data_IF_965078815756
#
_entry.id   IF_965078815756
#
_cell.length_a   1.000
_cell.length_b   1.000
_cell.length_c   1.000
_cell.angle_alpha   90.00
_cell.angle_beta   90.00
_cell.angle_gamma   90.00
#
_symmetry.space_group_name_H-M   'P 1'
#
loop_
_entity.id
_entity.type
_entity.pdbx_description
1 polymer ?
#
# COMPACT_ATOMS: atom_id res chain seq x y z
N UNK A 1 7.98 29.76 -60.27
CA UNK A 1 8.11 27.68 -60.46
C UNK A 1 7.17 27.40 -60.33
N UNK A 2 7.16 26.07 -60.84
CA UNK A 2 6.21 24.83 -61.30
C UNK A 2 6.16 23.50 -59.56
N UNK A 3 4.98 23.31 -59.73
CA UNK A 3 4.85 22.21 -58.59
C UNK A 3 6.08 21.75 -57.98
N UNK A 4 6.25 21.47 -56.65
CA UNK A 4 7.44 21.35 -56.15
C UNK A 4 8.48 21.83 -56.00
N UNK A 5 8.36 23.28 -56.81
CA UNK A 5 9.84 24.51 -56.38
C UNK A 5 9.33 25.32 -56.18
N UNK A 6 10.28 25.96 -55.18
CA UNK A 6 10.19 26.99 -55.16
C UNK A 6 11.10 28.14 -55.48
N UNK A 7 10.61 29.42 -55.03
CA UNK A 7 12.13 30.99 -55.17
C UNK A 7 11.44 31.94 -54.02
N UNK A 8 12.57 32.21 -53.06
CA UNK A 8 11.95 33.26 -52.36
C UNK A 8 12.70 34.55 -52.60
N UNK A 9 13.62 34.66 -53.79
CA UNK A 9 14.51 35.73 -54.60
C UNK A 9 13.72 36.68 -55.55
N UNK A 10 13.13 37.88 -55.31
CA UNK A 10 12.60 38.89 -55.95
C UNK A 10 13.82 38.89 -57.52
N UNK A 11 13.36 38.85 -58.62
CA UNK A 11 14.30 38.59 -60.01
C UNK A 11 14.77 36.87 -60.17
N UNK A 12 14.73 36.20 -59.39
CA UNK A 12 15.78 34.85 -59.83
C UNK A 12 14.81 34.03 -60.94
N UNK A 13 15.53 33.47 -61.84
CA UNK A 13 14.84 32.50 -62.45
C UNK A 13 14.75 30.71 -62.23
N UNK A 14 15.72 30.80 -61.11
CA UNK A 14 15.90 29.31 -60.66
C UNK A 14 15.09 28.85 -59.71
N UNK A 15 15.02 27.68 -59.67
CA UNK A 15 13.74 27.60 -58.35
C UNK A 15 14.62 26.15 -57.72
N UNK A 16 13.91 26.10 -56.81
CA UNK A 16 14.61 25.18 -56.13
C UNK A 16 13.34 24.01 -55.34
N UNK A 17 13.80 22.72 -55.21
CA UNK A 17 12.52 22.09 -55.09
C UNK A 17 12.50 21.88 -53.73
N UNK A 18 11.27 21.30 -53.08
CA UNK A 18 11.01 21.52 -51.98
C UNK A 18 11.47 19.73 -51.67
N UNK A 19 12.24 19.37 -50.70
CA UNK A 19 12.02 17.74 -49.77
C UNK A 19 11.16 17.38 -49.40
N UNK A 20 11.51 15.61 -49.04
CA UNK A 20 10.41 15.24 -48.32
C UNK A 20 9.86 15.80 -46.67
N UNK A 21 8.80 15.39 -46.83
CA UNK A 21 8.08 16.39 -45.92
C UNK A 21 8.20 17.55 -45.71
N UNK A 22 8.02 18.32 -47.24
CA UNK A 22 7.57 19.74 -47.27
C UNK A 22 6.48 19.54 -48.25
N UNK A 23 6.05 20.81 -48.44
CA UNK A 23 5.41 20.49 -49.64
C UNK A 23 5.46 22.66 -50.23
N UNK A 24 4.75 22.77 -51.25
CA UNK A 24 4.93 24.35 -51.93
C UNK A 24 4.44 24.87 -51.39
N UNK A 25 4.18 26.30 -50.78
CA UNK A 25 3.54 26.78 -50.20
C UNK A 25 4.06 28.41 -50.80
N UNK A 26 3.01 29.66 -50.84
CA UNK A 26 2.95 30.58 -50.98
C UNK A 26 3.82 31.65 -49.88
N UNK A 27 4.11 31.33 -48.75
CA UNK A 27 5.02 31.76 -47.42
C UNK A 27 4.10 31.86 -46.34
N UNK A 28 2.74 31.84 -46.46
CA UNK A 28 2.27 31.69 -45.58
C UNK A 28 1.07 30.11 -44.61
N UNK A 29 2.33 29.16 -44.93
CA UNK A 29 2.01 27.82 -45.65
C UNK A 29 0.45 27.33 -46.16
N UNK A 30 -0.24 28.02 -47.21
CA UNK A 30 -1.46 28.24 -47.64
C UNK A 30 -0.68 27.27 -48.78
N UNK A 31 -0.70 25.87 -49.43
CA UNK A 31 -0.21 24.78 -50.49
C UNK A 31 -0.70 25.70 -52.08
N UNK A 32 0.06 25.93 -52.67
CA UNK A 32 0.25 26.15 -54.38
C UNK A 32 0.74 25.39 -55.22
N UNK A 33 0.17 25.40 -56.29
CA UNK A 33 0.80 24.57 -57.59
C UNK A 33 1.39 25.57 -58.54
N UNK A 34 1.59 27.08 -58.25
CA UNK A 34 2.40 27.75 -59.03
C UNK A 34 2.81 28.67 -58.43
N UNK A 35 3.94 29.50 -58.91
CA UNK A 35 4.81 31.05 -58.14
C UNK A 35 4.82 30.57 -56.76
N UNK A 36 5.16 29.33 -55.84
CA UNK A 36 5.82 29.53 -54.31
C UNK A 36 7.12 30.05 -54.13
N UNK A 37 6.70 30.25 -52.79
CA UNK A 37 7.12 31.47 -52.34
C UNK A 37 8.57 30.69 -51.41
N UNK A 38 7.56 29.81 -50.97
CA UNK A 38 8.88 28.68 -49.54
C UNK A 38 8.47 27.56 -49.84
N UNK A 39 9.06 26.63 -49.24
CA UNK A 39 8.82 24.97 -48.94
C UNK A 39 8.16 25.47 -47.03
N UNK A 40 7.27 24.81 -46.95
CA UNK A 40 6.92 24.35 -45.28
C UNK A 40 6.34 22.91 -45.06
N UNK A 41 6.76 22.71 -43.90
CA UNK A 41 6.75 21.44 -43.39
C UNK A 41 5.29 21.10 -43.24
N UNK A 42 5.05 19.85 -43.70
CA UNK A 42 3.41 18.93 -43.92
C UNK A 42 3.53 19.23 -42.40
N UNK A 43 1.64 19.18 -42.06
CA UNK A 43 1.30 19.65 -40.69
C UNK A 43 0.94 18.00 -39.90
N UNK A 44 0.88 18.10 -38.76
CA UNK A 44 1.19 17.02 -38.02
C UNK A 44 -0.16 15.74 -38.51
N UNK A 45 -0.08 14.72 -38.60
CA UNK A 45 -1.01 14.20 -38.80
C UNK A 45 -1.19 14.16 -40.84
N UNK A 46 -0.11 14.77 -41.88
CA UNK A 46 0.19 14.48 -43.15
C UNK A 46 1.50 14.58 -43.51
N UNK A 47 2.14 13.65 -44.70
CA UNK A 47 2.84 13.28 -45.04
C UNK A 47 4.03 13.80 -46.27
N UNK A 48 4.95 14.04 -46.65
CA UNK A 48 4.91 14.04 -48.42
C UNK A 48 6.80 13.41 -48.65
N UNK A 49 6.06 12.20 -49.52
CA UNK A 49 7.41 11.30 -49.54
C UNK A 49 8.17 12.04 -50.61
N UNK A 50 8.45 12.03 -51.36
CA UNK A 50 8.83 12.88 -52.78
C UNK A 50 9.11 14.64 -52.65
N UNK A 51 8.67 15.28 -51.58
CA UNK A 51 8.75 16.79 -51.57
C UNK A 51 8.17 17.71 -52.69
N UNK A 52 7.46 16.81 -53.84
CA UNK A 52 7.46 17.65 -55.23
C UNK A 52 5.98 18.22 -55.16
N UNK A 53 5.65 18.46 -54.23
CA UNK A 53 3.89 17.93 -54.43
C UNK A 53 3.48 19.87 -53.55
N UNK A 54 2.22 20.30 -54.11
CA UNK A 54 1.52 21.81 -53.42
C UNK A 54 0.96 21.06 -52.24
N UNK A 55 0.47 19.94 -51.38
CA UNK A 55 -0.19 19.45 -50.91
C UNK A 55 0.69 18.16 -49.81
N UNK A 56 0.26 18.04 -48.70
CA UNK A 56 0.87 16.58 -48.04
C UNK A 56 -0.74 15.66 -47.76
N UNK A 57 -0.37 14.58 -47.61
CA UNK A 57 -1.10 13.61 -48.03
C UNK A 57 -1.42 13.07 -46.34
N UNK A 58 -2.79 13.26 -46.43
CA UNK A 58 -3.10 12.73 -44.92
C UNK A 58 -2.88 11.32 -44.43
N UNK A 59 -2.76 11.30 -43.05
CA UNK A 59 -2.21 9.58 -42.87
C UNK A 59 -3.61 9.05 -42.92
N UNK A 60 -3.65 7.48 -43.25
CA UNK A 60 -4.67 6.96 -43.55
C UNK A 60 -5.39 6.55 -41.68
N UNK A 61 -6.44 6.07 -41.33
CA UNK A 61 -6.78 5.68 -40.24
C UNK A 61 -6.05 4.68 -39.63
N UNK A 62 -5.25 4.11 -38.83
CA UNK A 62 -4.47 3.30 -38.08
C UNK A 62 -3.12 3.92 -38.20
N UNK A 63 -3.13 5.34 -38.59
CA UNK A 63 -1.59 6.09 -38.38
C UNK A 63 -1.69 7.33 -38.62
N UNK A 64 -0.31 7.52 -37.82
CA UNK A 64 -0.38 9.22 -37.59
C UNK A 64 1.31 9.14 -37.91
N UNK A 65 1.46 11.05 -37.89
CA UNK A 65 2.93 11.55 -38.10
C UNK A 65 2.79 12.87 -37.37
N UNK A 66 4.55 13.49 -37.23
CA UNK A 66 4.81 14.49 -36.82
C UNK A 66 4.80 15.07 -37.68
N UNK A 67 4.92 16.85 -37.36
CA UNK A 67 4.86 17.86 -38.81
C UNK A 67 6.55 17.51 -38.95
N UNK A 68 6.05 17.71 -40.38
CA UNK A 68 7.24 17.64 -41.84
C UNK A 68 7.96 15.76 -41.78
N UNK A 69 7.03 14.99 -41.08
CA UNK A 69 7.35 13.58 -41.82
C UNK A 69 6.95 13.39 -43.17
N UNK A 70 8.10 12.37 -43.53
CA UNK A 70 8.13 11.72 -44.94
C UNK A 70 7.13 10.76 -44.99
N UNK A 71 6.79 9.96 -44.25
CA UNK A 71 5.72 8.89 -44.16
C UNK A 71 4.90 8.87 -42.99
N UNK A 72 3.49 8.26 -42.54
CA UNK A 72 3.06 7.96 -41.64
C UNK A 72 3.08 7.24 -40.77
N UNK A 73 3.13 6.75 -40.00
CA UNK A 73 4.01 5.49 -38.41
C UNK A 73 2.35 5.32 -38.24
N UNK A 74 2.48 3.88 -38.46
CA UNK A 74 1.27 2.94 -37.77
C UNK A 74 0.94 3.16 -36.08
N UNK A 75 -0.06 2.73 -35.99
CA UNK A 75 -0.51 2.85 -34.63
C UNK A 75 -0.17 1.63 -33.78
N UNK A 76 0.98 1.53 -32.92
CA UNK A 76 1.52 0.52 -32.28
C UNK A 76 0.23 -0.30 -31.85
N UNK A 77 0.83 -1.29 -30.89
CA UNK A 77 -0.05 -2.23 -30.20
C UNK A 77 -0.74 -2.08 -29.26
N UNK A 78 -1.79 -1.38 -28.96
CA UNK A 78 -2.18 -1.11 -27.63
C UNK A 78 -2.96 0.00 -27.92
N UNK A 79 -2.52 0.89 -28.68
CA UNK A 79 -3.29 2.60 -29.36
C UNK A 79 -4.06 2.75 -31.31
N UNK A 80 -4.82 3.54 -31.07
CA UNK A 80 -5.56 3.36 -32.73
C UNK A 80 -5.59 5.00 -32.95
N UNK A 81 -6.14 5.11 -34.02
CA UNK A 81 -6.23 6.53 -34.93
C UNK A 81 -7.58 5.85 -36.04
N UNK A 82 -8.24 6.35 -35.50
CA UNK A 82 -9.81 6.32 -35.73
C UNK A 82 -10.47 7.26 -37.33
N UNK A 83 -9.78 8.52 -37.36
CA UNK A 83 -9.46 9.58 -38.50
C UNK A 83 -8.16 9.34 -39.45
N UNK A 84 -8.71 9.63 -40.25
CA UNK A 84 -7.75 10.27 -41.11
C UNK A 84 -7.05 11.40 -40.54
N UNK A 85 -5.35 11.80 -40.96
CA UNK A 85 -5.25 13.15 -40.74
C UNK A 85 -4.58 13.14 -39.35
N UNK A 86 -4.80 12.16 -38.36
CA UNK A 86 -4.42 11.48 -36.96
C UNK A 86 -3.01 12.46 -36.55
N UNK A 87 -3.09 13.41 -35.77
CA UNK A 87 -1.54 13.41 -35.44
C UNK A 87 -0.52 12.40 -34.19
N UNK A 88 -1.67 12.01 -33.05
CA UNK A 88 -1.23 10.83 -32.39
C UNK A 88 -1.86 9.60 -32.39
N UNK A 89 -0.89 8.82 -32.60
CA UNK A 89 -2.14 7.31 -31.99
C UNK A 89 -2.63 7.69 -30.43
N UNK A 90 -3.85 7.07 -30.19
CA UNK A 90 -4.65 7.37 -28.76
C UNK A 90 -4.80 6.07 -28.34
N UNK A 91 -4.39 5.83 -27.22
CA UNK A 91 -4.97 4.75 -26.11
C UNK A 91 -6.16 4.04 -26.17
N UNK A 92 -6.12 2.61 -25.80
CA UNK A 92 -7.66 2.14 -26.00
C UNK A 92 -8.09 2.38 -24.38
N UNK A 93 -8.67 2.67 -23.50
CA UNK A 93 -9.58 3.23 -22.49
C UNK A 93 -9.54 1.43 -22.03
N UNK A 94 -9.51 1.64 -20.36
CA UNK A 94 -9.62 0.65 -19.47
C UNK A 94 -10.93 -0.36 -19.98
N UNK A 95 -11.02 -1.79 -19.83
CA UNK A 95 -12.20 -2.57 -20.18
C UNK A 95 -12.03 -2.81 -21.98
N UNK A 96 -11.32 -2.21 -22.57
CA UNK A 96 -11.08 -1.90 -24.18
C UNK A 96 -9.96 -2.39 -24.24
N UNK A 97 -9.96 -3.23 -25.99
CA UNK A 97 -8.44 -3.46 -26.62
C UNK A 97 -8.14 -3.14 -28.08
N UNK A 98 -7.62 -2.65 -28.57
CA UNK A 98 -7.18 -2.71 -29.76
C UNK A 98 -7.71 -3.72 -31.14
N UNK A 99 -8.62 -3.28 -31.91
CA UNK A 99 -9.13 -4.56 -33.15
C UNK A 99 -7.69 -4.68 -33.81
N UNK A 100 -6.79 -4.41 -34.03
CA UNK A 100 -5.37 -4.89 -34.29
C UNK A 100 -4.27 -4.81 -33.56
N UNK A 101 -3.07 -5.59 -33.41
CA UNK A 101 -1.68 -5.58 -33.17
C UNK A 101 -1.18 -4.27 -33.97
N UNK A 102 -1.15 -3.69 -35.07
CA UNK A 102 -0.72 -3.18 -35.75
C UNK A 102 -1.84 -2.17 -36.15
N UNK A 103 -1.65 -0.75 -36.69
CA UNK A 103 -2.53 0.41 -37.12
C UNK A 103 -4.06 -0.19 -37.03
N UNK A 104 -4.16 -0.57 -35.61
CA UNK A 104 -5.30 -0.48 -34.81
C UNK A 104 -6.38 1.14 -35.40
N UNK A 105 -7.22 0.64 -36.28
CA UNK A 105 -8.32 1.82 -36.31
C UNK A 105 -9.41 2.20 -35.03
N UNK A 106 -9.48 1.46 -33.91
CA UNK A 106 -10.21 1.73 -33.14
C UNK A 106 -10.03 0.72 -32.28
N UNK A 107 -11.26 0.67 -30.94
CA UNK A 107 -11.32 -0.15 -29.67
C UNK A 107 -12.43 -0.96 -29.56
N UNK A 108 -12.07 -2.06 -29.12
CA UNK A 108 -13.51 -2.94 -28.95
C UNK A 108 -13.38 -3.37 -27.38
N UNK A 109 -14.72 -3.63 -26.79
CA UNK A 109 -15.23 -3.76 -25.71
C UNK A 109 -14.89 -5.32 -25.31
N UNK A 110 -13.99 -5.39 -23.92
CA UNK A 110 -14.07 -6.66 -23.92
C UNK A 110 -15.35 -7.39 -23.24
N UNK A 111 -15.50 -9.01 -23.43
CA UNK A 111 -16.70 -9.16 -22.81
C UNK A 111 -16.87 -9.87 -21.38
N UNK A 112 -17.68 -9.55 -21.01
CA UNK A 112 -17.68 -10.05 -19.50
C UNK A 112 -17.47 -12.10 -19.33
N UNK A 113 -16.64 -12.16 -18.04
CA UNK A 113 -16.24 -11.38 -17.24
C UNK A 113 -14.77 -10.96 -17.06
N UNK A 114 -14.25 -10.77 -18.32
CA UNK A 114 -12.91 -10.07 -18.73
C UNK A 114 -12.82 -8.82 -19.00
N UNK A 115 -12.01 -7.76 -18.83
CA UNK A 115 -11.55 -6.42 -18.58
C UNK A 115 -10.34 -6.39 -19.35
N UNK A 116 -9.72 -5.25 -19.09
CA UNK A 116 -8.34 -4.90 -19.74
C UNK A 116 -7.74 -3.40 -19.07
N UNK A 117 -6.66 -3.52 -19.12
CA UNK A 117 -6.00 -1.77 -18.69
C UNK A 117 -6.36 -0.66 -19.61
N UNK A 118 -5.93 0.24 -19.59
CA UNK A 118 -5.31 1.48 -20.46
C UNK A 118 -4.19 0.88 -21.69
N UNK A 119 -4.37 1.06 -22.80
CA UNK A 119 -3.44 0.50 -23.63
C UNK A 119 -3.43 -0.76 -24.14
N UNK A 120 -4.04 -2.10 -23.50
CA UNK A 120 -3.86 -3.23 -23.75
C UNK A 120 -4.46 -3.92 -25.12
N UNK A 121 -3.77 -4.61 -25.59
CA UNK A 121 -4.30 -5.72 -26.86
C UNK A 121 -5.28 -6.96 -26.76
N UNK A 122 -5.36 -7.44 -25.33
CA UNK A 122 -6.26 -8.46 -24.96
C UNK A 122 -6.78 -7.79 -23.54
N UNK A 123 -7.92 -8.65 -23.98
CA UNK A 123 -8.44 -8.65 -22.39
C UNK A 123 -8.10 -9.97 -21.33
N UNK A 124 -7.82 -9.71 -20.49
CA UNK A 124 -7.18 -10.98 -19.69
C UNK A 124 -6.74 -10.91 -18.12
N UNK A 125 -7.68 -9.65 -17.92
CA UNK A 125 -7.99 -9.37 -16.59
C UNK A 125 -9.36 -9.44 -16.48
N UNK A 126 -9.39 -9.33 -14.85
CA UNK A 126 -10.95 -10.03 -14.53
C UNK A 126 -11.71 -8.64 -14.56
N UNK A 127 -13.07 -8.21 -14.66
CA UNK A 127 -13.73 -7.16 -14.34
C UNK A 127 -13.88 -6.37 -13.27
N UNK A 128 -14.09 -5.51 -12.50
CA UNK A 128 -14.87 -5.17 -11.33
C UNK A 128 -16.08 -6.20 -10.87
N UNK A 129 -16.26 -6.13 -9.91
CA UNK A 129 -16.69 -7.40 -9.00
C UNK A 129 -16.70 -8.79 -9.27
N UNK A 130 -15.13 -8.98 -9.89
CA UNK A 130 -14.54 -10.55 -10.18
C UNK A 130 -13.30 -10.37 -9.76
N UNK A 131 -12.39 -11.49 -9.03
CA UNK A 131 -11.13 -11.98 -9.13
C UNK A 131 -10.89 -13.39 -9.60
N UNK A 132 -9.37 -13.25 -10.38
CA UNK A 132 -8.79 -13.94 -10.92
C UNK A 132 -8.11 -15.34 -10.12
N UNK A 133 -8.05 -16.38 -10.76
CA UNK A 133 -8.17 -18.06 -10.12
C UNK A 133 -7.85 -18.39 -11.49
N UNK A 134 -6.82 -19.14 -11.50
CA UNK A 134 -6.06 -19.97 -12.65
C UNK A 134 -6.59 -19.57 -13.82
N UNK A 135 -6.14 -18.19 -14.20
CA UNK A 135 -6.96 -17.69 -15.45
C UNK A 135 -8.39 -17.43 -15.81
N UNK A 136 -9.14 -18.12 -14.98
CA UNK A 136 -10.62 -17.80 -14.65
C UNK A 136 -11.06 -16.36 -13.76
N UNK A 137 -12.14 -15.82 -14.35
CA UNK A 137 -12.80 -15.08 -13.52
C UNK A 137 -14.07 -15.52 -12.57
N UNK A 138 -13.71 -15.52 -11.50
CA UNK A 138 -14.72 -15.74 -10.34
C UNK A 138 -15.54 -14.71 -9.90
N UNK A 139 -16.67 -14.38 -9.62
CA UNK A 139 -17.40 -13.87 -8.34
C UNK A 139 -17.14 -13.25 -7.42
N UNK A 140 -16.66 -11.81 -7.07
CA UNK A 140 -16.07 -11.69 -5.98
C UNK A 140 -16.89 -12.21 -4.58
N UNK A 141 -15.97 -12.89 -3.43
CA UNK A 141 -17.01 -13.16 -2.62
C UNK A 141 -17.74 -12.28 -1.70
N UNK A 142 -18.93 -12.88 -1.51
CA UNK A 142 -19.49 -11.55 -0.08
C UNK A 142 -18.68 -10.55 0.95
N UNK A 143 -18.80 -10.02 1.15
CA UNK A 143 -18.03 -8.93 2.25
C UNK A 143 -16.57 -9.01 2.15
N UNK A 144 -16.13 -8.73 0.43
CA UNK A 144 -14.97 -8.81 -0.52
C UNK A 144 -15.29 -7.39 -1.40
N UNK A 145 -14.24 -6.94 -1.75
CA UNK A 145 -14.29 -5.86 -2.50
C UNK A 145 -12.92 -6.65 -3.54
N UNK A 146 -13.65 -6.40 -5.19
CA UNK A 146 -12.62 -6.78 -5.73
C UNK A 146 -12.38 -5.95 -7.11
N UNK A 147 -11.92 -4.37 -6.48
CA UNK A 147 -11.35 -3.79 -7.76
C UNK A 147 -10.91 -4.74 -9.16
N UNK A 148 -11.05 -4.07 -10.47
CA UNK A 148 -10.31 -4.53 -11.68
C UNK A 148 -9.11 -4.73 -11.41
N UNK A 149 -8.81 -6.64 -11.79
CA UNK A 149 -7.62 -7.25 -11.84
C UNK A 149 -7.35 -7.63 -10.56
N UNK A 150 -8.35 -7.75 -9.58
CA UNK A 150 -8.30 -8.52 -8.14
C UNK A 150 -7.79 -9.93 -8.67
N UNK A 151 -7.07 -10.94 -8.20
CA UNK A 151 -6.72 -11.93 -7.83
C UNK A 151 -6.98 -12.71 -6.63
N UNK A 152 -7.15 -14.08 -6.27
CA UNK A 152 -7.34 -14.64 -5.50
C UNK A 152 -6.58 -13.99 -4.32
N UNK A 153 -5.56 -13.68 -4.35
CA UNK A 153 -4.42 -13.63 -3.34
C UNK A 153 -4.88 -12.33 -2.78
N UNK A 154 -5.40 -11.35 -3.47
CA UNK A 154 -5.37 -9.59 -3.14
C UNK A 154 -6.64 -9.45 -3.06
N UNK A 155 -7.62 -10.14 -2.60
CA UNK A 155 -9.06 -10.02 -2.44
C UNK A 155 -9.20 -9.05 -1.47
N UNK A 156 -9.72 -7.69 -1.38
CA UNK A 156 -9.91 -6.96 -0.05
C UNK A 156 -11.00 -7.46 0.38
N UNK A 157 -10.68 -7.25 2.21
CA UNK A 157 -11.81 -7.59 2.95
C UNK A 157 -12.22 -6.56 3.56
N UNK A 158 -13.89 -6.16 3.55
CA UNK A 158 -14.24 -5.84 4.72
C UNK A 158 -13.71 -5.39 5.65
N UNK A 159 -13.78 -3.99 6.62
CA UNK A 159 -13.19 -4.08 8.04
C UNK A 159 -14.87 -4.65 9.09
N UNK A 160 -14.11 -5.76 9.69
CA UNK A 160 -15.10 -6.68 10.67
C UNK A 160 -15.09 -8.33 10.10
N UNK A 161 -14.31 -8.23 8.77
CA UNK A 161 -14.06 -9.41 8.75
C UNK A 161 -12.65 -10.26 8.20
N UNK A 162 -12.40 -11.15 8.33
CA UNK A 162 -11.18 -12.22 8.12
C UNK A 162 -11.37 -12.86 7.45
N UNK A 163 -9.84 -13.70 6.54
CA UNK A 163 -9.90 -14.58 6.19
C UNK A 163 -8.53 -15.42 6.59
N UNK A 164 -8.85 -16.57 6.47
CA UNK A 164 -7.52 -17.94 6.66
C UNK A 164 -6.21 -17.61 6.25
N UNK A 165 -6.09 -16.72 4.50
CA UNK A 165 -5.27 -16.72 4.07
C UNK A 165 -5.92 -15.76 2.28
N UNK A 166 -4.08 -15.83 1.77
CA UNK A 166 -4.97 -15.50 0.87
C UNK A 166 -5.36 -16.94 -0.06
N UNK A 167 -5.36 -17.40 0.06
CA UNK A 167 -5.66 -18.66 -0.88
C UNK A 167 -6.98 -19.24 0.24
N UNK A 168 -7.71 -18.28 0.66
CA UNK A 168 -9.41 -18.55 0.82
C UNK A 168 -10.06 -17.92 0.42
N UNK A 169 -11.26 -18.39 -0.40
CA UNK A 169 -11.91 -16.90 -0.59
C UNK A 169 -13.36 -17.28 0.26
N UNK A 170 -13.06 -17.90 1.78
CA UNK A 170 -14.24 -17.64 3.13
C UNK A 170 -13.99 -16.69 3.83
N UNK A 171 -14.24 -15.54 3.49
CA UNK A 171 -14.69 -14.39 4.38
C UNK A 171 -15.47 -14.41 5.31
N UNK A 172 -15.23 -14.35 6.40
CA UNK A 172 -15.90 -14.69 7.81
C UNK A 172 -15.95 -13.50 8.63
N UNK A 173 -17.00 -13.44 9.35
CA UNK A 173 -17.38 -11.91 10.17
C UNK A 173 -16.34 -12.46 11.76
N UNK A 174 -16.16 -11.20 12.01
CA UNK A 174 -15.54 -11.55 13.50
C UNK A 174 -16.67 -11.34 14.79
N UNK A 175 -17.12 -12.28 14.87
CA UNK A 175 -18.34 -11.90 15.78
C UNK A 175 -17.83 -11.17 17.26
N UNK A 176 -16.39 -12.03 17.63
CA UNK A 176 -16.67 -11.73 18.99
C UNK A 176 -15.73 -10.57 19.30
N UNK A 177 -15.30 -10.04 18.25
CA UNK A 177 -14.81 -8.24 18.58
C UNK A 177 -14.65 -8.25 17.09
N UNK A 178 -15.48 -7.14 16.48
CA UNK A 178 -15.59 -6.64 15.11
C UNK A 178 -14.74 -5.28 15.02
N UNK A 179 -14.32 -5.01 16.07
CA UNK A 179 -13.04 -3.79 15.60
C UNK A 179 -11.87 -4.74 15.65
N UNK A 180 -11.61 -6.31 15.85
CA UNK A 180 -10.16 -6.79 16.06
C UNK A 180 -9.75 -6.60 14.63
N UNK A 181 -10.59 -6.64 13.28
CA UNK A 181 -10.38 -7.22 12.01
C UNK A 181 -10.73 -6.02 11.21
N UNK A 182 -8.88 -5.35 10.91
CA UNK A 182 -9.14 -4.74 9.92
C UNK A 182 -9.61 -4.70 8.82
N UNK A 183 -9.35 -5.96 8.31
CA UNK A 183 -10.06 -6.44 6.97
C UNK A 183 -8.74 -5.69 6.12
N UNK A 184 -8.66 -5.23 4.53
CA UNK A 184 -7.40 -5.64 4.00
C UNK A 184 -7.53 -6.54 3.08
N UNK A 185 -6.28 -6.36 2.11
CA UNK A 185 -5.88 -6.97 0.59
C UNK A 185 -5.05 -8.24 1.30
N UNK A 186 -4.62 -8.42 2.72
CA UNK A 186 -3.43 -9.22 2.76
C UNK A 186 -2.10 -8.64 3.11
N UNK A 187 -2.13 -7.74 2.48
CA UNK A 187 -0.14 -6.66 2.52
C UNK A 187 -0.08 -5.78 3.43
N UNK A 188 -1.50 -5.53 4.48
CA UNK A 188 -1.34 -4.95 5.34
C UNK A 188 -2.30 -5.65 6.63
N UNK A 189 -1.93 -6.35 7.65
CA UNK A 189 -2.13 -6.89 8.86
C UNK A 189 -3.94 -6.72 8.92
N UNK A 190 -4.52 -7.79 8.68
CA UNK A 190 -5.74 -8.03 8.77
C UNK A 190 -6.36 -8.08 10.40
N UNK A 191 -5.93 -7.92 10.79
CA UNK A 191 -6.08 -7.80 12.54
C UNK A 191 -5.40 -6.31 13.04
N UNK A 192 -6.02 -5.47 13.96
CA UNK A 192 -5.83 -4.69 14.72
C UNK A 192 -4.38 -5.00 15.31
N UNK A 193 -3.47 -4.18 16.05
CA UNK A 193 -2.06 -4.05 16.54
C UNK A 193 -2.96 -4.95 17.94
N UNK A 194 -2.19 -5.81 18.07
CA UNK A 194 -1.48 -6.90 19.29
C UNK A 194 -2.89 -7.86 19.22
N UNK A 195 -2.95 -7.96 18.15
CA UNK A 195 -4.16 -9.07 18.01
C UNK A 195 -3.77 -9.91 16.59
N UNK A 196 -4.11 -11.63 16.76
CA UNK A 196 -3.67 -12.22 15.73
C UNK A 196 -4.39 -13.52 15.89
N UNK A 197 -3.99 -14.42 14.95
CA UNK A 197 -4.97 -15.90 14.90
C UNK A 197 -6.21 -15.46 13.87
N UNK A 198 -7.02 -16.67 14.18
CA UNK A 198 -8.25 -16.64 13.50
C UNK A 198 -9.50 -15.82 14.26
N UNK A 199 -9.78 -15.24 13.25
CA UNK A 199 -10.87 -14.01 13.40
C UNK A 199 -10.07 -12.86 14.57
N UNK A 200 -9.15 -12.95 14.36
CA UNK A 200 -7.89 -12.14 15.44
C UNK A 200 -8.48 -12.09 16.88
N UNK A 201 -8.60 -13.12 17.21
CA UNK A 201 -9.30 -13.38 18.67
C UNK A 201 -8.10 -13.84 19.82
N UNK A 202 -6.81 -13.76 18.92
CA UNK A 202 -5.88 -14.28 20.34
C UNK A 202 -4.94 -12.69 19.91
N UNK A 203 -4.62 -12.57 21.80
CA UNK A 203 -3.83 -11.29 21.69
C UNK A 203 -2.49 -11.52 21.39
N UNK A 204 -1.55 -10.92 21.26
CA UNK A 204 -0.02 -10.98 21.68
C UNK A 204 0.29 -10.85 22.50
N UNK A 205 1.78 -11.43 22.48
CA UNK A 205 2.18 -11.78 24.11
C UNK A 205 2.51 -10.53 24.67
N UNK A 206 2.05 -10.77 26.25
CA UNK A 206 1.96 -9.12 26.90
C UNK A 206 0.99 -8.62 26.54
N UNK A 207 -0.43 -8.96 26.23
CA UNK A 207 -1.33 -8.50 26.10
C UNK A 207 -2.56 -9.75 25.77
N UNK A 208 -3.87 -8.81 26.67
CA UNK A 208 -5.29 -10.18 26.89
C UNK A 208 -6.39 -8.72 27.15
N UNK A 209 -7.56 -9.65 27.04
CA UNK A 209 -8.95 -8.71 26.76
C UNK A 209 -9.42 -9.19 27.99
N UNK A 210 -10.05 -8.21 28.43
CA UNK A 210 -10.81 -8.18 29.85
C UNK A 210 -12.51 -9.04 29.62
N UNK A 211 -12.61 -8.66 28.32
CA UNK A 211 -14.39 -9.42 27.95
C UNK A 211 -14.13 -10.23 26.52
N UNK A 212 -14.80 -11.18 26.36
CA UNK A 212 -14.57 -11.39 24.96
C UNK A 212 -14.77 -10.32 24.07
N UNK A 213 -15.82 -9.40 23.79
CA UNK A 213 -15.54 -8.11 23.22
C UNK A 213 -14.87 -6.99 22.93
N UNK A 214 -13.87 -7.39 23.82
CA UNK A 214 -12.66 -5.80 23.91
C UNK A 214 -11.72 -6.18 23.65
N UNK A 215 -10.83 -5.04 23.37
CA UNK A 215 -9.79 -4.67 22.57
C UNK A 215 -8.38 -5.72 23.33
N UNK A 216 -7.71 -6.17 22.49
CA UNK A 216 -6.48 -6.79 23.56
C UNK A 216 -5.27 -5.17 24.03
N UNK A 217 -5.50 -5.36 25.30
CA UNK A 217 -5.00 -4.20 26.27
C UNK A 217 -3.66 -4.98 26.90
N UNK A 218 -2.74 -3.86 27.41
CA UNK A 218 -1.36 -4.52 27.36
C UNK A 218 -1.50 -5.18 28.75
N UNK A 219 -0.97 -6.13 29.30
CA UNK A 219 -0.88 -6.75 30.51
C UNK A 219 0.24 -5.85 31.28
N UNK A 220 -1.14 -5.04 32.11
CA UNK A 220 0.25 -3.69 32.92
C UNK A 220 1.23 -4.97 33.79
N UNK A 221 2.05 -4.81 34.14
CA UNK A 221 2.71 -5.66 34.33
C UNK A 221 2.85 -4.77 36.07
N UNK A 222 2.41 -5.53 37.10
CA UNK A 222 2.03 -5.32 38.78
C UNK A 222 3.44 -5.04 38.87
N UNK A 223 3.98 -3.44 39.10
CA UNK A 223 5.19 -3.16 39.39
C UNK A 223 4.64 -3.60 41.23
N UNK A 224 5.56 -4.47 41.53
CA UNK A 224 5.43 -5.26 42.74
C UNK A 224 6.00 -3.98 43.41
N UNK A 225 5.84 -3.77 44.55
CA UNK A 225 6.22 -2.48 45.59
C UNK A 225 7.82 -3.40 45.23
N UNK A 226 8.93 -2.34 44.79
CA UNK A 226 10.73 -2.66 45.03
C UNK A 226 10.43 -3.78 46.12
N UNK A 227 10.79 -5.10 46.54
CA UNK A 227 11.39 -5.68 47.39
C UNK A 227 12.55 -4.75 47.99
N UNK A 228 13.03 -4.22 47.55
CA UNK A 228 14.13 -2.90 47.88
C UNK A 228 13.50 -2.13 48.78
N UNK A 229 12.01 -1.87 48.99
CA UNK A 229 11.14 -0.40 50.14
C UNK A 229 11.01 -1.24 51.51
N UNK A 230 10.75 -2.71 51.02
CA UNK A 230 10.69 -3.44 52.66
C UNK A 230 11.84 -3.69 53.50
N UNK A 231 12.95 -3.88 52.39
CA UNK A 231 14.45 -4.04 53.21
C UNK A 231 15.20 -2.71 53.81
N UNK A 232 14.97 -1.92 52.65
CA UNK A 232 15.20 -0.22 53.33
C UNK A 232 14.55 -0.14 54.88
N UNK A 233 13.28 -0.61 54.86
CA UNK A 233 12.63 -0.11 55.93
C UNK A 233 12.60 -0.79 57.20
N UNK A 234 13.22 -2.54 57.09
CA UNK A 234 13.55 -3.15 58.09
C UNK A 234 14.80 -2.93 58.54
N UNK A 235 15.99 -2.21 57.57
CA UNK A 235 17.41 -1.72 58.25
C UNK A 235 16.99 -0.52 58.97
N UNK A 236 15.79 0.34 58.43
CA UNK A 236 15.83 1.56 58.95
C UNK A 236 15.56 1.34 60.51
N UNK A 237 14.26 0.69 61.51
CA UNK A 237 14.03 0.01 62.40
C UNK A 237 15.01 -0.42 63.03
N UNK A 238 15.93 -1.18 62.63
CA UNK A 238 17.68 -1.65 62.97
C UNK A 238 17.71 -0.52 63.95
N UNK A 239 18.42 0.56 62.55
CA UNK A 239 18.75 1.57 63.28
C UNK A 239 18.17 2.46 64.34
N UNK A 240 17.19 2.46 64.04
CA UNK A 240 15.98 2.75 65.31
C UNK A 240 16.42 2.28 66.93
N UNK A 241 16.08 1.15 66.59
CA UNK A 241 15.99 0.22 67.57
C UNK A 241 17.37 0.61 68.32
N UNK A 242 18.72 0.12 67.81
CA UNK A 242 19.77 0.36 67.96
C UNK A 242 20.26 1.78 68.42
N UNK A 243 19.87 2.65 68.04
CA UNK A 243 20.01 4.48 68.63
C UNK A 243 18.96 4.51 69.74
N UNK A 244 17.91 3.92 70.00
CA UNK A 244 17.15 3.65 71.40
C UNK A 244 18.19 3.30 72.74
N UNK A 245 18.58 1.92 72.11
CA UNK A 245 19.56 1.27 73.41
C UNK A 245 20.88 2.35 73.27
N UNK A 246 21.48 2.93 72.63
CA UNK A 246 22.59 3.82 72.82
C UNK A 246 22.22 5.13 73.40
N UNK A 247 20.90 5.64 73.10
CA UNK A 247 20.73 6.70 73.78
C UNK A 247 20.02 6.57 75.83
N UNK A 248 19.14 5.30 75.80
CA UNK A 248 19.33 4.46 77.13
C UNK A 248 20.63 4.33 77.30
N UNK A 249 21.87 4.08 77.01
CA UNK A 249 23.14 4.09 77.53
C UNK A 249 24.02 5.14 77.93
N UNK A 250 23.09 6.44 77.53
CA UNK A 250 23.73 7.40 77.68
C UNK A 250 23.40 7.82 78.75
N UNK A 251 22.33 7.75 79.53
CA UNK A 251 21.17 8.58 80.24
C UNK A 251 21.24 7.57 81.59
N UNK A 252 21.69 6.59 81.73
CA UNK A 252 21.59 5.70 83.12
C UNK A 252 22.40 4.58 83.06
N UNK A 253 23.88 4.79 84.05
CA UNK A 253 24.87 4.04 84.40
C UNK A 253 24.34 2.73 84.68
N UNK A 254 23.88 1.91 84.43
CA UNK A 254 23.13 0.50 84.75
C UNK A 254 23.32 -0.56 83.78
N UNK A 255 23.70 -1.79 84.56
CA UNK A 255 24.60 -3.25 84.02
C UNK A 255 23.72 -3.64 82.82
N UNK A 256 23.79 -3.60 81.57
CA UNK A 256 23.07 -4.34 80.69
C UNK A 256 23.53 -5.75 80.83
N UNK A 257 22.67 -6.84 81.86
CA UNK A 257 23.07 -8.01 82.00
C UNK A 257 21.90 -8.89 81.95
N UNK A 258 20.41 -7.97 82.23
CA UNK A 258 18.99 -9.18 82.60
C UNK A 258 17.84 -8.16 81.42
N UNK A 259 18.00 -7.26 80.56
CA UNK A 259 16.90 -7.00 79.68
C UNK A 259 17.63 -7.71 78.96
N UNK A 260 18.43 -8.50 78.29
CA UNK A 260 18.64 -8.98 76.96
C UNK A 260 18.10 -10.15 76.97
N UNK A 261 17.11 -10.93 77.93
CA UNK A 261 16.60 -11.99 77.99
C UNK A 261 14.62 -11.62 77.15
N UNK A 262 14.51 -10.67 77.81
CA UNK A 262 13.31 -10.17 77.29
C UNK A 262 12.75 -10.49 75.83
N UNK A 263 13.75 -9.40 74.63
CA UNK A 263 14.02 -8.95 73.83
C UNK A 263 14.18 -9.89 73.27
N UNK A 264 15.46 -10.94 73.45
CA UNK A 264 15.60 -12.39 72.51
C UNK A 264 14.24 -13.37 72.24
N UNK A 265 13.23 -13.43 73.52
CA UNK A 265 12.25 -14.04 73.50
C UNK A 265 10.91 -13.33 72.38
N UNK A 266 11.00 -11.90 72.46
CA UNK A 266 9.97 -11.14 71.28
C UNK A 266 10.62 -11.46 70.25
N UNK A 267 11.87 -11.69 70.11
CA UNK A 267 12.44 -11.77 68.53
C UNK A 267 12.40 -13.19 68.27
N UNK A 268 12.46 -13.67 68.80
CA UNK A 268 12.10 -15.20 68.93
C UNK A 268 10.04 -15.25 68.21
N UNK A 269 9.56 -15.41 69.24
CA UNK A 269 8.50 -15.68 68.58
C UNK A 269 8.19 -14.28 66.85
N UNK A 270 8.51 -13.38 66.91
CA UNK A 270 8.51 -12.34 65.67
C UNK A 270 9.19 -12.83 64.43
N UNK A 271 10.77 -13.49 64.71
CA UNK A 271 11.19 -14.27 63.80
C UNK A 271 10.16 -15.40 63.62
N UNK A 272 9.99 -16.39 64.29
CA UNK A 272 8.86 -17.33 63.72
C UNK A 272 7.61 -17.03 63.55
N UNK A 273 6.97 -15.96 63.45
CA UNK A 273 5.79 -15.17 62.72
C UNK A 273 6.21 -14.94 61.29
N UNK A 274 7.02 -14.51 61.28
CA UNK A 274 8.00 -13.91 59.81
C UNK A 274 8.34 -14.84 59.28
N UNK A 275 9.29 -15.53 59.77
CA UNK A 275 9.00 -16.77 58.69
C UNK A 275 7.86 -17.56 57.87
N UNK A 276 6.72 -17.41 58.86
CA UNK A 276 5.15 -17.91 58.43
C UNK A 276 5.04 -17.04 57.53
N UNK A 277 4.82 -15.83 57.79
CA UNK A 277 4.64 -15.07 56.19
C UNK A 277 5.27 -14.81 55.20
N UNK A 278 6.91 -15.31 55.38
CA UNK A 278 7.60 -15.45 54.18
C UNK A 278 7.48 -16.47 53.20
N UNK A 279 7.53 -17.18 53.94
CA UNK A 279 7.35 -18.98 53.54
C UNK A 279 5.49 -18.47 52.76
N UNK A 280 4.52 -18.19 53.41
CA UNK A 280 3.67 -17.68 52.80
C UNK A 280 3.41 -17.10 52.02
N UNK A 281 3.81 -16.21 51.31
CA UNK A 281 4.23 -14.71 50.33
C UNK A 281 5.37 -15.88 49.47
N UNK A 282 5.93 -16.17 49.54
CA UNK A 282 7.08 -17.46 48.71
C UNK A 282 6.00 -18.36 48.45
N UNK A 283 5.02 -18.83 48.67
CA UNK A 283 3.91 -20.01 48.33
C UNK A 283 2.91 -19.38 47.17
N UNK A 284 2.51 -18.48 47.68
CA UNK A 284 1.43 -17.69 46.96
C UNK A 284 2.53 -16.73 45.70
N UNK A 285 3.68 -16.54 45.81
CA UNK A 285 4.23 -16.09 44.64
C UNK A 285 4.87 -17.23 43.68
N UNK A 286 4.50 -18.74 44.11
CA UNK A 286 4.97 -19.92 43.33
C UNK A 286 4.53 -20.47 42.79
N UNK A 287 2.94 -20.13 43.05
CA UNK A 287 1.86 -20.93 42.19
C UNK A 287 1.83 -19.81 40.56
N UNK A 288 1.81 -19.90 39.97
CA UNK A 288 1.85 -19.56 38.51
C UNK A 288 0.13 -19.44 38.36
N UNK A 289 -0.13 -18.36 38.22
CA UNK A 289 -0.90 -17.98 37.81
C UNK A 289 -2.01 -18.47 36.68
N UNK A 290 -2.23 -19.80 37.02
CA UNK A 290 -3.44 -20.30 36.56
C UNK A 290 -4.33 -20.06 36.72
N UNK A 291 -5.26 -18.93 36.51
CA UNK A 291 -6.57 -18.42 35.97
C UNK A 291 -6.86 -18.46 34.48
N UNK A 292 -8.12 -19.23 34.00
CA UNK A 292 -8.69 -19.01 33.21
C UNK A 292 -9.13 -17.84 32.10
#
# INVERSE_FOLDING_TARGET
CEIGKFNNQSASTTCSVCGPGHFTSDGRGVGVSSQATACTECPAGSYQEEGSSYQCLLCEKGKSSSRGSKNCTACVAGRFASSTGTTECIECESGKKTTSFVAAEGCTKCTSPFSSWKGSTNCSICKDGYYEEDKTCHECPRNGECPLGTTKANININSGYWRLGPDSIRILECTSSPGACLGGNGSSPLCQDNSKGPFCAICELDYARASETDKCRSCAKRRGLDSSFWVLLSFASIILVVFCIYLKQQHNGVKVGEEIHEIIEIYGELKTKLKIVLSFTQVVSSFPSQFD
#
